data_IF_455705928324
#
_entry.id   IF_455705928324
#
_cell.length_a   1.000
_cell.length_b   1.000
_cell.length_c   1.000
_cell.angle_alpha   90.00
_cell.angle_beta   90.00
_cell.angle_gamma   90.00
#
_symmetry.space_group_name_H-M   'P 1'
#
loop_
_entity.id
_entity.type
_entity.pdbx_description
1 polymer ?
#
# COMPACT_ATOMS: atom_id res chain seq x y z
N UNK A 1 -8.94 -15.61 -20.22
CA UNK A 1 -8.96 -16.36 -19.46
C UNK A 1 -7.78 -17.20 -19.07
N UNK A 2 -6.59 -17.66 -19.63
CA UNK A 2 -4.94 -17.85 -19.09
C UNK A 2 -4.71 -16.10 -18.23
N UNK A 3 -4.54 -15.14 -18.68
CA UNK A 3 -4.20 -14.01 -18.89
C UNK A 3 -5.04 -13.30 -17.02
N UNK A 4 -6.04 -13.12 -16.81
CA UNK A 4 -7.28 -13.33 -15.85
C UNK A 4 -6.91 -13.95 -14.59
N UNK A 5 -6.47 -15.70 -15.12
CA UNK A 5 -6.06 -16.74 -14.27
C UNK A 5 -4.76 -16.09 -13.56
N UNK A 6 -3.31 -16.07 -14.68
CA UNK A 6 -2.60 -15.46 -13.74
C UNK A 6 -2.40 -14.40 -12.96
N UNK A 7 -3.55 -13.37 -13.29
CA UNK A 7 -3.19 -11.79 -12.64
C UNK A 7 -4.35 -12.30 -11.26
N UNK A 8 -5.06 -12.98 -11.17
CA UNK A 8 -5.47 -13.65 -10.11
C UNK A 8 -4.81 -14.60 -9.06
N UNK A 9 -3.87 -15.42 -9.77
CA UNK A 9 -2.83 -16.29 -8.74
C UNK A 9 -1.85 -15.23 -8.43
N UNK A 10 -1.23 -14.26 -8.72
CA UNK A 10 -0.17 -13.20 -7.91
C UNK A 10 -1.31 -12.32 -7.13
N UNK A 11 -2.61 -11.53 -7.03
CA UNK A 11 -2.85 -11.35 -6.15
C UNK A 11 -3.27 -12.45 -4.82
N UNK A 12 -3.62 -13.72 -5.49
CA UNK A 12 -4.12 -14.82 -4.01
C UNK A 12 -2.76 -15.13 -3.75
N UNK A 13 -1.38 -15.24 -4.08
CA UNK A 13 -0.24 -15.26 -3.34
C UNK A 13 0.02 -14.17 -2.61
N UNK A 14 0.18 -12.47 -2.87
CA UNK A 14 -0.01 -12.13 -2.07
C UNK A 14 -0.61 -11.70 -0.94
N UNK A 15 -2.42 -11.49 -1.13
CA UNK A 15 -3.15 -12.10 0.15
C UNK A 15 -2.96 -13.39 0.79
N UNK A 16 -2.37 -14.52 0.41
CA UNK A 16 -1.82 -15.42 1.42
C UNK A 16 -0.52 -15.17 2.36
N UNK A 17 -0.07 -14.09 1.94
CA UNK A 17 1.72 -13.76 2.75
C UNK A 17 1.06 -13.99 3.88
N UNK A 18 1.93 -14.57 4.67
CA UNK A 18 2.07 -15.02 6.04
C UNK A 18 2.86 -13.71 6.99
N UNK A 19 3.56 -12.89 6.89
CA UNK A 19 4.05 -11.95 7.25
C UNK A 19 3.28 -10.87 6.89
N UNK A 20 3.77 -9.68 7.26
CA UNK A 20 3.23 -7.95 6.81
C UNK A 20 4.38 -7.77 6.40
N UNK A 21 3.71 -6.84 5.25
CA UNK A 21 4.47 -6.24 4.67
C UNK A 21 5.33 -5.18 5.30
N UNK A 22 6.93 -5.21 5.93
CA UNK A 22 7.44 -4.07 6.62
C UNK A 22 7.68 -2.62 5.79
N UNK A 23 7.31 -1.55 6.95
CA UNK A 23 7.10 -0.33 6.46
C UNK A 23 7.99 0.14 6.09
N UNK A 24 9.86 -0.29 6.09
CA UNK A 24 10.76 -0.41 5.26
C UNK A 24 11.13 -1.69 4.93
N UNK A 25 10.91 -1.81 3.42
CA UNK A 25 11.48 -3.57 3.16
C UNK A 25 13.35 -3.22 2.63
N UNK A 26 13.87 -4.32 3.16
CA UNK A 26 15.47 -4.05 2.57
C UNK A 26 15.35 -4.87 1.38
N UNK A 27 14.51 -5.82 0.87
CA UNK A 27 14.11 -6.63 -0.04
C UNK A 27 13.07 -6.83 -0.73
N UNK A 28 12.52 -7.65 -1.91
CA UNK A 28 11.77 -8.37 -3.12
C UNK A 28 11.32 -9.49 -1.32
N UNK A 29 9.92 -9.30 -0.97
CA UNK A 29 9.48 -10.30 -0.41
C UNK A 29 9.31 -11.78 -0.76
N UNK A 30 9.28 -12.04 -2.13
CA UNK A 30 9.05 -13.16 -3.19
C UNK A 30 9.79 -12.99 -4.03
N UNK A 31 11.11 -13.17 -4.56
CA UNK A 31 11.20 -13.05 -5.91
C UNK A 31 10.81 -13.79 -7.08
N UNK A 32 10.49 -15.45 -6.63
CA UNK A 32 9.96 -15.82 -7.90
C UNK A 32 8.66 -15.20 -8.37
N UNK A 33 7.80 -14.76 -7.60
CA UNK A 33 5.98 -13.57 -7.28
C UNK A 33 6.95 -12.81 -8.34
N UNK A 34 8.15 -11.90 -7.91
CA UNK A 34 8.97 -11.03 -8.94
C UNK A 34 8.53 -11.10 -10.58
N UNK A 35 9.67 -11.70 -10.56
CA UNK A 35 9.93 -12.43 -11.69
C UNK A 35 8.87 -12.80 -12.66
N UNK A 36 7.40 -13.16 -11.94
CA UNK A 36 6.27 -13.55 -12.55
C UNK A 36 5.45 -12.07 -13.17
N UNK A 37 5.50 -11.40 -12.05
CA UNK A 37 5.02 -9.77 -12.00
C UNK A 37 5.18 -9.33 -13.06
N UNK A 38 7.06 -8.95 -13.63
CA UNK A 38 7.67 -8.78 -14.05
C UNK A 38 7.24 -8.89 -15.82
N UNK A 39 7.01 -10.25 -15.85
CA UNK A 39 6.48 -10.98 -17.04
C UNK A 39 5.04 -11.15 -17.07
N UNK A 40 4.19 -9.93 -16.93
CA UNK A 40 2.83 -9.66 -17.09
C UNK A 40 2.89 -8.47 -18.01
N UNK A 41 2.45 -8.68 -19.38
CA UNK A 41 2.50 -7.59 -20.21
C UNK A 41 1.18 -6.71 -19.90
N UNK A 42 1.73 -5.26 -19.69
CA UNK A 42 0.33 -4.28 -19.38
C UNK A 42 -0.21 -3.84 -20.64
N UNK A 43 -0.08 -4.49 -21.28
CA UNK A 43 -0.89 -3.85 -23.18
C UNK A 43 -1.81 -5.50 -23.07
N UNK A 44 -1.52 -6.58 -22.54
CA UNK A 44 -2.42 -7.43 -22.47
C UNK A 44 -3.56 -7.37 -21.31
N UNK A 45 -3.24 -6.55 -20.23
CA UNK A 45 -3.95 -6.62 -18.75
C UNK A 45 -4.86 -5.36 -19.47
N UNK A 46 -4.29 -4.53 -19.87
CA UNK A 46 -5.16 -3.45 -20.41
C UNK A 46 -6.03 -3.36 -21.21
N UNK A 47 -6.23 -4.38 -22.46
CA UNK A 47 -7.27 -4.97 -23.41
C UNK A 47 -8.32 -5.29 -23.15
N UNK A 48 -9.30 -4.37 -23.46
CA UNK A 48 -10.96 -4.63 -23.23
C UNK A 48 -11.31 -3.99 -22.31
N UNK A 49 -10.68 -3.14 -21.05
CA UNK A 49 -10.70 -2.81 -19.83
C UNK A 49 -10.97 -1.26 -19.95
N UNK A 50 -12.12 -0.85 -18.88
CA UNK A 50 -12.38 1.04 -18.91
C UNK A 50 -11.53 1.80 -18.85
N UNK A 51 -10.41 1.81 -17.95
CA UNK A 51 -9.58 2.24 -18.04
C UNK A 51 -7.50 1.67 -18.41
N UNK A 52 -8.14 0.92 -19.11
CA UNK A 52 -6.69 0.37 -20.25
C UNK A 52 -5.47 0.83 -19.48
N UNK A 53 -4.59 1.27 -19.95
CA UNK A 53 -2.94 0.97 -20.08
C UNK A 53 -2.68 1.86 -18.65
N UNK A 54 -3.77 3.05 -17.62
CA UNK A 54 -3.49 3.74 -17.05
C UNK A 54 -3.75 2.73 -15.42
N UNK A 55 -4.66 1.77 -15.53
CA UNK A 55 -5.02 1.10 -14.38
C UNK A 55 -4.53 -0.14 -14.48
N UNK A 56 -3.81 -0.77 -15.50
CA UNK A 56 -3.15 -1.94 -15.65
C UNK A 56 -1.63 -1.69 -15.49
N UNK A 57 -0.78 -0.42 -15.32
CA UNK A 57 0.13 -0.03 -15.07
C UNK A 57 0.17 0.24 -13.92
N UNK A 58 -0.60 0.57 -12.71
CA UNK A 58 -1.05 1.08 -11.78
C UNK A 58 -1.21 -0.22 -10.69
N UNK A 59 -1.99 -1.30 -11.36
CA UNK A 59 -2.17 -2.10 -10.75
C UNK A 59 -0.89 -3.31 -10.70
N UNK A 60 -0.27 -3.33 -11.60
CA UNK A 60 1.44 -3.84 -11.82
C UNK A 60 2.32 -3.25 -10.74
N UNK A 61 2.62 -1.60 -10.89
CA UNK A 61 3.06 -1.43 -9.37
C UNK A 61 2.58 -1.89 -8.09
N UNK A 62 1.08 -1.64 -7.96
CA UNK A 62 0.77 -2.17 -6.83
C UNK A 62 1.39 -3.26 -6.50
N UNK A 63 1.45 -4.64 -7.25
CA UNK A 63 1.61 -6.06 -6.89
C UNK A 63 3.02 -5.81 -6.42
N UNK A 64 3.86 -5.18 -7.41
CA UNK A 64 5.39 -5.06 -7.14
C UNK A 64 5.18 -4.50 -5.59
N UNK A 65 4.63 -3.02 -5.30
CA UNK A 65 4.79 -2.58 -3.66
C UNK A 65 4.50 -3.89 -2.73
N UNK A 66 3.34 -4.40 -3.00
CA UNK A 66 3.19 -5.60 -2.06
C UNK A 66 4.10 -6.58 -1.96
N UNK A 67 4.68 -6.92 -2.63
CA UNK A 67 5.88 -7.80 -3.03
C UNK A 67 6.90 -7.11 -2.30
N UNK A 68 7.17 -6.18 -2.16
CA UNK A 68 8.21 -5.26 -1.14
C UNK A 68 9.21 -4.62 -2.38
N UNK A 69 8.57 -4.53 -3.42
CA UNK A 69 10.06 -4.56 -5.00
C UNK A 69 9.34 -2.92 -5.48
N UNK A 70 10.34 -2.07 -4.61
CA UNK A 70 10.20 -0.08 -5.03
C UNK A 70 10.87 -0.16 -5.77
N UNK A 71 11.83 -0.43 -6.56
CA UNK A 71 12.39 -0.04 -7.99
C UNK A 71 11.65 -0.06 -8.80
N UNK A 72 11.09 -1.31 -8.86
CA UNK A 72 10.05 -2.12 -9.99
C UNK A 72 8.80 -1.52 -9.99
N UNK A 73 8.17 -1.05 -9.07
CA UNK A 73 7.02 -0.46 -8.79
C UNK A 73 7.43 1.04 -9.24
N UNK A 74 8.65 1.77 -8.75
CA UNK A 74 8.85 3.39 -8.94
C UNK A 74 9.12 3.48 -10.57
N UNK A 75 10.12 2.54 -11.09
CA UNK A 75 10.33 2.52 -12.46
C UNK A 75 8.34 2.60 -13.03
N UNK A 76 7.33 1.82 -13.05
CA UNK A 76 6.30 1.77 -13.51
C UNK A 76 5.37 2.95 -12.49
N UNK A 77 5.70 3.64 -12.28
CA UNK A 77 4.62 4.82 -11.69
C UNK A 77 5.23 5.83 -12.22
N UNK A 78 6.66 6.53 -12.51
CA UNK A 78 7.27 7.58 -12.84
C UNK A 78 7.00 8.46 -13.44
N UNK A 79 6.30 7.71 -15.01
CA UNK A 79 5.48 8.10 -16.00
C UNK A 79 4.06 8.37 -15.91
N UNK A 80 3.38 7.72 -14.80
CA UNK A 80 2.04 7.64 -14.92
C UNK A 80 1.60 8.71 -13.94
N UNK A 81 0.78 10.04 -14.55
CA UNK A 81 0.67 11.00 -14.35
C UNK A 81 -1.24 10.96 -13.94
N UNK A 82 -1.36 10.08 -12.87
CA UNK A 82 -2.96 9.92 -12.66
C UNK A 82 -2.46 9.97 -11.18
N UNK A 83 -3.53 10.29 -10.39
CA UNK A 83 -4.33 10.72 -9.03
C UNK A 83 -3.95 9.09 -8.63
N UNK A 84 -3.88 7.88 -8.88
CA UNK A 84 -3.34 6.75 -8.53
C UNK A 84 -2.05 6.26 -8.26
N UNK A 85 -1.35 6.96 -9.66
CA UNK A 85 -0.05 7.07 -9.99
C UNK A 85 0.68 7.98 -8.58
N UNK A 86 0.24 8.95 -8.62
CA UNK A 86 0.45 9.68 -7.62
C UNK A 86 0.60 8.92 -6.18
N UNK A 87 -0.80 8.42 -5.73
CA UNK A 87 -1.17 7.72 -4.77
C UNK A 87 0.64 6.34 -4.23
N UNK A 88 0.58 5.85 -5.34
CA UNK A 88 1.68 4.61 -5.48
C UNK A 88 2.69 5.39 -5.11
N UNK A 89 2.94 6.33 -5.70
CA UNK A 89 4.28 7.02 -5.72
C UNK A 89 4.31 7.38 -4.45
N UNK A 90 3.75 8.19 -3.49
CA UNK A 90 3.41 8.29 -2.37
C UNK A 90 3.64 7.76 -0.98
N UNK A 91 3.33 6.32 -1.51
CA UNK A 91 3.39 4.73 -0.57
C UNK A 91 4.53 4.49 -0.52
N UNK A 92 5.08 4.45 -2.13
CA UNK A 92 6.49 4.15 -2.17
C UNK A 92 7.20 5.21 -1.63
N UNK A 93 7.61 5.96 -1.79
CA UNK A 93 8.47 6.82 -1.15
C UNK A 93 8.46 6.48 0.63
N UNK A 94 6.89 6.49 1.21
CA UNK A 94 6.93 6.32 2.61
C UNK A 94 7.91 4.97 2.73
N UNK A 95 7.94 4.14 2.19
CA UNK A 95 8.53 3.12 2.28
C UNK A 95 9.75 2.89 1.99
N UNK A 96 10.54 4.24 0.88
CA UNK A 96 11.68 4.31 1.28
C UNK A 96 12.67 5.39 2.50
N UNK A 97 11.39 6.09 3.37
CA UNK A 97 12.07 7.02 4.36
C UNK A 97 12.01 8.01 3.77
N UNK A 98 11.62 8.60 2.72
CA UNK A 98 11.57 9.72 2.21
C UNK A 98 9.98 10.38 2.34
N UNK A 99 9.84 10.85 3.84
CA UNK A 99 9.04 11.33 4.14
C UNK A 99 8.54 12.01 3.32
N UNK A 100 9.08 13.26 3.26
CA UNK A 100 8.82 14.96 2.44
C UNK A 100 8.06 14.31 1.02
N UNK A 101 8.94 14.00 -0.23
CA UNK A 101 8.61 13.29 -1.23
C UNK A 101 7.14 12.27 -0.85
N UNK A 102 6.82 11.59 0.13
CA UNK A 102 5.81 11.11 0.29
C UNK A 102 4.64 11.98 0.71
N UNK A 103 4.30 12.71 1.05
CA UNK A 103 3.76 13.89 1.47
C UNK A 103 3.74 14.67 -0.02
N UNK A 104 4.63 15.14 -0.69
CA UNK A 104 4.29 15.59 -1.69
C UNK A 104 3.22 14.69 -3.04
N UNK A 105 3.81 13.66 -2.92
CA UNK A 105 3.19 12.82 -3.88
C UNK A 105 1.57 12.50 -3.70
N UNK A 106 1.64 12.62 -1.88
CA UNK A 106 -0.19 12.39 -1.48
C UNK A 106 -0.61 13.14 -1.93
N UNK A 107 -0.31 14.97 -1.90
CA UNK A 107 -0.47 15.97 -2.47
C UNK A 107 -1.19 16.47 -3.49
N UNK A 108 -0.67 15.17 -4.64
CA UNK A 108 -0.69 15.18 -6.12
C UNK A 108 -2.02 13.97 -6.23
N UNK A 109 -2.43 12.93 -5.04
CA UNK A 109 -2.73 12.13 -5.31
C UNK A 109 -4.57 13.04 -5.26
N UNK A 110 -4.53 13.37 -4.03
CA UNK A 110 -5.82 14.26 -4.04
C UNK A 110 -6.72 13.37 -3.19
N UNK A 111 -7.98 14.03 -3.17
CA UNK A 111 -9.19 12.98 -2.84
C UNK A 111 -9.13 11.77 -3.25
N UNK A 112 -8.26 10.80 -3.36
CA UNK A 112 -8.57 9.43 -3.91
C UNK A 112 -9.66 8.30 -3.52
N UNK A 113 -10.52 7.80 -4.02
CA UNK A 113 -11.22 6.86 -3.67
C UNK A 113 -11.28 5.72 -2.54
N UNK A 114 -9.81 5.27 -2.54
CA UNK A 114 -9.18 4.23 -1.92
C UNK A 114 -9.50 4.43 -0.34
N UNK A 115 -9.39 5.98 -0.51
CA UNK A 115 -9.35 6.70 0.97
C UNK A 115 -10.85 6.48 2.13
N UNK A 116 -11.93 6.16 1.85
CA UNK A 116 -13.33 6.58 2.15
C UNK A 116 -13.13 5.00 2.57
N UNK A 117 -13.09 3.76 1.57
CA UNK A 117 -12.98 2.55 2.06
C UNK A 117 -11.74 2.06 2.81
N UNK A 118 -10.94 3.04 2.84
CA UNK A 118 -9.29 2.17 3.84
C UNK A 118 -9.82 2.77 5.37
N UNK A 119 -10.52 4.28 5.55
CA UNK A 119 -10.27 4.61 6.96
C UNK A 119 -10.64 3.54 7.75
N UNK A 120 -12.29 3.62 6.87
CA UNK A 120 -13.31 2.54 7.77
C UNK A 120 -12.61 0.48 8.37
N UNK A 121 -12.19 0.54 7.38
CA UNK A 121 -11.40 -0.79 7.98
C UNK A 121 -10.25 -0.39 8.71
N UNK A 122 -9.05 0.62 8.74
CA UNK A 122 -8.40 0.75 9.50
C UNK A 122 -9.14 1.32 11.12
N UNK A 123 -10.36 2.21 11.40
CA UNK A 123 -10.81 2.15 12.51
C UNK A 123 -10.99 0.80 12.96
N UNK A 124 -11.84 0.62 12.21
CA UNK A 124 -12.14 -1.33 13.03
C UNK A 124 -11.21 -2.38 13.27
N UNK A 125 -9.88 -2.52 13.01
CA UNK A 125 -8.63 -3.07 12.87
C UNK A 125 -8.61 -2.44 14.25
N UNK A 126 -8.04 -1.06 14.15
CA UNK A 126 -7.37 -0.63 15.09
C UNK A 126 -8.42 -0.74 17.02
N UNK A 127 -9.88 -0.59 16.74
CA UNK A 127 -11.00 -0.79 17.71
C UNK A 127 -10.48 -2.23 18.20
N UNK A 128 -10.56 -3.37 17.46
CA UNK A 128 -10.44 -4.80 17.33
C UNK A 128 -8.61 -5.04 18.22
N UNK A 129 -8.21 -4.40 17.72
CA UNK A 129 -6.61 -4.29 18.73
C UNK A 129 -6.65 -3.79 19.93
N UNK A 130 -7.44 -2.50 20.26
CA UNK A 130 -7.69 -2.07 21.74
C UNK A 130 -8.59 -3.13 22.66
N UNK A 131 -9.39 -3.74 22.14
CA UNK A 131 -9.66 -4.63 22.71
C UNK A 131 -8.84 -5.69 23.25
N UNK A 132 -8.22 -6.25 22.25
CA UNK A 132 -6.97 -7.16 22.36
C UNK A 132 -5.99 -7.11 23.11
N UNK A 133 -5.47 -5.40 23.61
CA UNK A 133 -4.53 -5.05 24.45
C UNK A 133 -3.64 -4.78 23.88
N UNK A 134 -3.89 -4.79 22.46
CA UNK A 134 -2.74 -4.89 21.63
C UNK A 134 -2.00 -3.77 20.68
N UNK A 135 -2.31 -2.38 21.45
CA UNK A 135 -1.89 -1.29 21.09
C UNK A 135 -0.81 -0.88 21.95
N UNK A 136 0.38 0.01 21.56
CA UNK A 136 1.60 0.20 22.56
C UNK A 136 1.44 1.54 23.05
N UNK A 137 2.38 1.50 23.56
CA UNK A 137 2.25 2.72 24.73
C UNK A 137 3.47 3.67 24.32
N UNK A 138 2.75 4.76 24.75
CA UNK A 138 3.45 5.89 24.80
C UNK A 138 3.19 7.18 23.59
N UNK A 139 3.75 8.17 23.39
CA UNK A 139 3.90 8.99 22.04
C UNK A 139 3.36 7.93 20.91
N UNK A 140 3.52 7.41 20.27
CA UNK A 140 3.08 6.09 18.95
C UNK A 140 1.66 5.81 18.94
N UNK A 141 1.13 6.14 20.11
CA UNK A 141 0.03 5.41 20.73
C UNK A 141 -0.74 7.01 20.19
N UNK A 142 -0.54 7.64 20.79
CA UNK A 142 -1.22 8.95 20.31
C UNK A 142 -1.19 9.24 18.68
N UNK A 143 -0.27 9.29 17.95
CA UNK A 143 -0.11 9.41 16.28
C UNK A 143 -0.96 8.36 15.82
N UNK A 144 -1.01 7.27 16.78
CA UNK A 144 -2.24 5.85 16.09
C UNK A 144 -3.66 6.21 16.30
N UNK A 145 -3.46 6.79 17.29
CA UNK A 145 -5.11 7.53 17.66
C UNK A 145 -5.29 8.35 16.48
N UNK A 146 -4.70 9.24 16.20
CA UNK A 146 -5.33 10.54 15.41
C UNK A 146 -5.16 9.76 13.93
N UNK A 147 -4.19 8.86 13.60
CA UNK A 147 -4.68 8.09 12.60
C UNK A 147 -6.53 7.23 12.14
N UNK A 148 -6.32 6.66 13.60
CA UNK A 148 -7.31 5.56 13.83
C UNK A 148 -8.88 6.35 13.89
N UNK A 149 -8.75 7.96 14.47
CA UNK A 149 -9.86 8.90 14.68
C UNK A 149 -10.42 9.94 13.51
N UNK A 150 -9.40 9.25 12.33
CA UNK A 150 -9.82 10.11 11.18
C UNK A 150 -11.75 9.75 10.54
N UNK A 151 -12.45 10.40 9.71
CA UNK A 151 -13.01 10.19 9.53
C UNK A 151 -13.19 9.85 7.67
N UNK A 152 -12.16 10.22 7.35
CA UNK A 152 -11.45 10.13 6.03
C UNK A 152 -9.92 9.85 6.31
N UNK A 153 -9.84 9.18 5.12
CA UNK A 153 -8.24 7.66 5.43
C UNK A 153 -6.75 9.84 5.36
N UNK A 154 -6.22 9.61 6.21
CA UNK A 154 -5.19 11.15 5.80
C UNK A 154 -3.78 10.49 5.90
N UNK A 155 -3.51 9.93 4.44
CA UNK A 155 -2.08 9.74 4.14
C UNK A 155 -0.62 10.42 5.11
N UNK A 156 -0.72 11.86 5.48
CA UNK A 156 0.01 12.50 5.98
C UNK A 156 -0.05 11.90 7.59
N UNK A 157 -0.71 11.94 8.31
CA UNK A 157 -0.65 11.46 9.30
C UNK A 157 -0.20 10.01 9.39
N UNK A 158 -0.54 9.12 8.76
CA UNK A 158 0.18 7.55 8.47
C UNK A 158 1.23 7.83 7.91
N UNK A 159 2.06 8.82 7.38
CA UNK A 159 3.48 9.13 7.18
C UNK A 159 4.19 9.53 8.35
N UNK A 160 4.23 10.33 9.15
CA UNK A 160 3.93 11.07 10.41
C UNK A 160 4.49 10.10 11.65
N UNK A 161 3.70 8.90 12.01
CA UNK A 161 3.60 7.68 12.61
C UNK A 161 4.40 7.13 11.83
N UNK A 162 4.54 6.35 10.92
CA UNK A 162 5.83 5.38 10.12
C UNK A 162 7.15 6.50 10.50
N UNK A 163 7.21 7.42 10.48
CA UNK A 163 8.00 8.34 10.85
C UNK A 163 8.74 8.08 12.25
N UNK A 164 7.76 8.48 12.65
CA UNK A 164 7.91 8.27 14.26
C UNK A 164 8.49 6.79 14.60
N UNK A 165 8.16 5.93 14.32
CA UNK A 165 8.56 4.68 14.27
C UNK A 165 10.29 4.27 13.68
N UNK A 166 10.27 4.10 12.74
CA UNK A 166 11.36 4.17 11.99
C UNK A 166 12.49 4.82 12.72
N UNK A 167 12.27 5.99 13.53
CA UNK A 167 13.26 6.25 14.13
C UNK A 167 13.62 6.18 15.75
N UNK A 168 12.58 4.98 16.46
CA UNK A 168 13.15 5.02 17.56
C UNK A 168 13.56 3.09 17.30
N UNK A 169 14.31 2.89 18.26
CA UNK A 169 14.86 1.77 18.82
C UNK A 169 14.24 0.85 19.60
N UNK A 170 13.35 -0.36 19.65
CA UNK A 170 12.87 -1.30 20.83
C UNK A 170 10.96 -1.01 20.13
N UNK A 171 10.97 -0.49 19.79
CA UNK A 171 9.09 -0.60 19.15
C UNK A 171 8.16 -1.39 18.52
N UNK A 172 8.56 -2.62 18.48
CA UNK A 172 8.45 -3.98 17.92
C UNK A 172 6.68 -3.73 17.65
N UNK A 173 6.21 -3.50 18.71
CA UNK A 173 4.40 -3.60 18.65
C UNK A 173 3.93 -2.38 18.21
N UNK A 174 4.54 -1.17 18.08
CA UNK A 174 4.28 -0.05 17.50
C UNK A 174 4.47 -0.19 16.21
N UNK A 175 5.49 -0.82 15.31
CA UNK A 175 5.95 -1.35 14.23
C UNK A 175 4.63 -2.38 13.72
N UNK A 176 4.47 -3.27 14.73
CA UNK A 176 3.53 -4.40 13.96
C UNK A 176 2.20 -3.65 13.91
N UNK A 177 1.81 -2.58 14.49
CA UNK A 177 0.51 -2.24 14.55
C UNK A 177 0.48 -1.28 13.03
N UNK A 178 1.65 -0.25 12.68
CA UNK A 178 1.73 0.57 11.68
C UNK A 178 1.67 -0.49 10.07
N UNK A 179 2.63 -1.90 10.33
CA UNK A 179 2.81 -3.08 9.26
C UNK A 179 1.29 -3.62 9.09
N UNK A 180 0.37 -3.48 9.69
CA UNK A 180 -1.04 -3.97 9.40
C UNK A 180 -1.98 -2.86 8.90
N UNK A 181 -1.61 -1.76 9.72
CA UNK A 181 -2.13 -0.56 8.49
C UNK A 181 -2.20 -0.65 6.84
N UNK A 182 -0.67 -0.46 7.14
CA UNK A 182 0.01 -0.67 5.80
C UNK A 182 -0.24 -1.79 4.78
N UNK A 183 -0.46 -3.08 5.48
CA UNK A 183 -1.22 -4.30 4.96
C UNK A 183 -2.45 -3.83 4.44
N UNK A 184 -3.66 -3.08 5.17
CA UNK A 184 -4.76 -2.60 4.95
C UNK A 184 -4.72 -1.71 3.15
N UNK A 185 -4.43 -0.87 3.71
CA UNK A 185 -3.93 0.17 2.37
C UNK A 185 -3.44 -0.40 1.52
N UNK A 186 -2.57 -1.15 1.35
CA UNK A 186 -2.04 -1.59 0.50
C UNK A 186 -3.21 -2.57 -0.54
N UNK A 187 -3.69 -3.70 0.38
CA UNK A 187 -5.12 -4.53 0.04
C UNK A 187 -6.35 -3.30 -0.69
N UNK A 188 -6.49 -2.08 -0.06
CA UNK A 188 -7.42 -1.57 -0.41
C UNK A 188 -7.32 -0.40 -1.77
N UNK A 189 -5.55 0.01 -2.23
CA UNK A 189 -5.16 0.32 -3.70
C UNK A 189 -5.70 -1.04 -4.45
N UNK A 190 -4.81 -2.18 -4.14
CA UNK A 190 -5.41 -3.04 -5.13
C UNK A 190 -6.85 -3.78 -5.14
N UNK A 191 -7.59 -3.77 -4.23
CA UNK A 191 -9.16 -4.02 -4.41
C UNK A 191 -9.56 -2.54 -5.51
N UNK A 192 -9.12 -1.79 -5.32
CA UNK A 192 -9.29 -0.24 -6.37
C UNK A 192 -9.63 -0.74 -7.84
N UNK A 193 -8.05 -1.43 -8.09
CA UNK A 193 -7.54 -1.54 -9.18
C UNK A 193 -8.14 -2.47 -10.13
N UNK A 194 -8.37 -3.76 -8.75
CA UNK A 194 -9.05 -4.90 -9.73
C UNK A 194 -10.21 -4.41 -10.29
N UNK A 195 -10.91 -3.71 -9.54
CA UNK A 195 -12.74 -3.29 -9.45
C UNK A 195 -12.34 -2.55 -11.03
N UNK A 196 -11.35 -1.75 -11.58
CA UNK A 196 -11.03 -0.96 -13.12
C UNK A 196 -10.34 -1.58 -13.70
N UNK A 197 -10.39 -2.77 -13.58
CA UNK A 197 -9.61 -3.69 -14.33
C UNK A 197 -10.61 -5.14 -14.62
N UNK A 198 -11.82 -4.49 -13.82
CA UNK A 198 -13.04 -6.01 -14.30
C UNK A 198 -13.69 -6.08 -15.20
#
# INVERSE_FOLDING_TARGET
MLLESRFGAIAAVLRGRKSLPPLTPERVWHPGLDTQIRAISVLELADGRPDGLPSAQAWKAAVHLWNDGLDSAHDLVQDLETPTGALLHGIMHRRERDYSNAKYWFRRAGDHPVYHLLQGRVSERMERMREADGLPAGPVREAIGAVAGQTVWNPYLFTDAVHIVENRIGDDQARTVLEHIQHLELEAVLRYLESRLA
#
